data_IF_491748532141
#
_entry.id   IF_491748532141
#
_cell.length_a   1.000
_cell.length_b   1.000
_cell.length_c   1.000
_cell.angle_alpha   90.00
_cell.angle_beta   90.00
_cell.angle_gamma   90.00
#
_symmetry.space_group_name_H-M   'P 1'
#
loop_
_entity.id
_entity.type
_entity.pdbx_description
1 polymer ?
#
# COMPACT_ATOMS: atom_id res chain seq x y z
N UNK A 1 -5.79 6.63 -11.38
CA UNK A 1 -4.53 6.71 -9.93
C UNK A 1 -4.39 7.82 -9.02
N UNK A 2 -3.81 7.71 -7.91
CA UNK A 2 -3.69 8.03 -7.30
C UNK A 2 -2.37 9.76 -7.48
N UNK A 3 -2.33 9.72 -8.44
CA UNK A 3 -1.38 10.49 -9.27
C UNK A 3 -2.38 11.91 -9.59
N UNK A 4 -3.65 11.18 -10.19
CA UNK A 4 -4.92 12.17 -10.46
C UNK A 4 -5.58 13.11 -9.34
N UNK A 5 -5.26 12.09 -8.68
CA UNK A 5 -6.00 13.08 -6.60
C UNK A 5 -4.98 14.24 -6.63
N UNK A 6 -3.52 13.68 -6.59
CA UNK A 6 -3.15 14.70 -6.65
C UNK A 6 -2.84 16.30 -7.70
N UNK A 7 -3.12 15.95 -8.25
CA UNK A 7 -2.92 17.20 -9.77
C UNK A 7 -4.33 17.57 -9.74
N UNK A 8 -5.37 17.02 -9.61
CA UNK A 8 -6.47 17.68 -9.33
C UNK A 8 -6.52 18.30 -7.70
N UNK A 9 -5.49 18.20 -6.56
CA UNK A 9 -5.13 18.53 -5.43
C UNK A 9 -4.86 20.08 -5.75
N UNK A 10 -3.60 19.84 -6.34
CA UNK A 10 -2.83 20.47 -7.31
C UNK A 10 -3.78 21.98 -8.13
N UNK A 11 -4.62 21.53 -8.59
CA UNK A 11 -5.04 22.68 -9.34
C UNK A 11 -6.26 23.06 -8.65
N UNK A 12 -6.99 22.86 -7.74
CA UNK A 12 -7.52 23.63 -6.70
C UNK A 12 -7.21 23.93 -5.45
N UNK A 13 -5.64 23.67 -5.47
CA UNK A 13 -5.06 24.62 -4.21
C UNK A 13 -4.51 25.80 -4.48
N UNK A 14 -4.27 26.16 -6.13
CA UNK A 14 -4.38 28.21 -6.49
C UNK A 14 -5.78 28.68 -5.46
N UNK A 15 -6.76 28.04 -5.13
CA UNK A 15 -8.23 28.58 -4.83
C UNK A 15 -7.80 28.66 -3.34
N UNK A 16 -6.94 28.20 -2.35
CA UNK A 16 -6.88 28.08 -1.21
C UNK A 16 -6.41 28.84 -0.34
N UNK A 17 -6.55 29.34 0.20
CA UNK A 17 -5.72 30.34 1.19
C UNK A 17 -4.79 29.79 2.34
N UNK A 18 -5.02 28.66 2.87
CA UNK A 18 -4.31 27.65 3.81
C UNK A 18 -4.07 26.59 3.48
N UNK A 19 -4.68 25.45 3.62
CA UNK A 19 -4.54 23.76 3.19
C UNK A 19 -5.42 22.96 3.15
N UNK A 20 -5.55 21.62 2.81
CA UNK A 20 -7.16 21.09 2.65
C UNK A 20 -6.49 19.23 3.00
N UNK A 21 -7.18 18.69 3.50
CA UNK A 21 -7.17 17.77 4.23
C UNK A 21 -6.96 16.85 2.50
N UNK A 22 -6.26 15.63 2.59
CA UNK A 22 -5.40 15.07 1.03
C UNK A 22 -5.63 13.91 1.90
N UNK A 23 -6.80 12.69 1.74
CA UNK A 23 -6.40 11.70 2.16
C UNK A 23 -5.87 10.58 0.84
N UNK A 24 -5.19 9.50 1.29
CA UNK A 24 -4.53 8.71 0.18
C UNK A 24 -4.90 7.94 0.39
N UNK A 25 -5.02 6.99 -0.43
CA UNK A 25 -5.46 5.17 -0.77
C UNK A 25 -4.59 4.61 -1.74
N UNK A 26 -3.45 3.75 -0.94
CA UNK A 26 -2.90 2.83 -1.88
C UNK A 26 -3.30 1.05 -1.41
N UNK A 27 -2.86 0.25 -2.46
CA UNK A 27 -2.90 -0.81 -2.30
C UNK A 27 -1.78 -1.37 -2.32
N UNK A 28 -1.09 -2.50 -1.76
CA UNK A 28 -0.03 -3.19 -1.53
C UNK A 28 1.57 -2.21 -0.91
N UNK A 29 1.07 -0.91 0.01
CA UNK A 29 1.81 -0.10 -0.18
C UNK A 29 3.47 -0.52 0.13
N UNK A 30 4.74 -0.28 -0.57
CA UNK A 30 5.29 -0.27 -0.56
C UNK A 30 6.53 1.29 -0.27
N UNK A 31 7.39 0.72 1.04
CA UNK A 31 8.51 2.37 0.56
C UNK A 31 8.67 2.88 -0.40
N UNK A 32 8.97 2.71 -1.79
CA UNK A 32 9.32 3.04 -2.83
C UNK A 32 7.96 3.66 -3.40
N UNK A 33 6.34 3.39 -3.36
CA UNK A 33 5.43 4.18 -3.80
C UNK A 33 5.19 5.40 -2.83
N UNK A 34 5.25 4.92 -1.70
CA UNK A 34 4.84 6.03 -0.67
C UNK A 34 5.90 7.29 -0.96
N UNK A 35 7.37 7.13 -0.85
CA UNK A 35 8.18 8.12 -0.81
C UNK A 35 8.14 9.01 -2.35
N UNK A 36 7.82 8.14 -3.90
CA UNK A 36 7.68 8.61 -5.04
C UNK A 36 6.11 9.43 -4.72
N UNK A 37 5.44 9.10 -4.03
CA UNK A 37 4.02 9.85 -4.20
C UNK A 37 4.10 11.16 -3.03
N UNK A 38 4.94 10.92 -2.02
CA UNK A 38 5.22 12.42 -1.01
C UNK A 38 5.97 13.11 -1.25
N UNK A 39 7.21 12.84 -2.62
CA UNK A 39 7.83 13.73 -3.22
C UNK A 39 7.42 14.10 -4.69
N UNK A 40 6.21 13.57 -5.06
CA UNK A 40 5.81 14.10 -5.99
C UNK A 40 4.61 15.21 -5.73
N UNK A 41 3.71 15.18 -4.46
CA UNK A 41 2.94 16.30 -3.94
C UNK A 41 3.69 17.27 -3.53
N UNK A 42 5.14 17.07 -3.16
CA UNK A 42 5.97 18.04 -2.59
C UNK A 42 6.01 19.00 -3.89
N UNK A 43 7.18 18.30 -4.84
CA UNK A 43 7.27 18.86 -6.42
C UNK A 43 6.44 20.21 -7.00
N UNK A 44 5.20 19.31 -6.80
CA UNK A 44 3.75 19.97 -6.91
C UNK A 44 3.13 20.92 -6.40
N UNK A 45 4.23 21.53 -5.40
CA UNK A 45 3.14 22.57 -4.44
C UNK A 45 2.44 22.32 -3.50
N UNK A 46 2.00 21.21 -3.49
CA UNK A 46 0.87 20.86 -2.24
C UNK A 46 1.59 21.10 -0.70
N UNK A 47 1.02 22.10 -0.12
CA UNK A 47 0.92 22.61 1.81
C UNK A 47 0.68 21.15 2.36
N UNK A 48 -0.06 20.41 1.67
CA UNK A 48 -0.31 19.09 2.47
C UNK A 48 -0.39 17.72 1.83
N UNK A 49 0.69 17.43 1.63
CA UNK A 49 0.93 16.12 1.03
C UNK A 49 0.44 14.82 1.10
N UNK A 50 0.07 14.45 2.74
CA UNK A 50 -0.68 13.27 2.99
C UNK A 50 -1.58 13.68 3.59
N UNK A 51 -2.89 13.54 4.55
CA UNK A 51 -3.39 13.74 5.98
C UNK A 51 -3.25 12.15 6.23
N UNK A 52 -4.07 11.64 5.84
CA UNK A 52 -4.57 9.62 6.27
C UNK A 52 -3.48 8.83 4.75
N UNK A 53 -2.90 8.11 5.37
CA UNK A 53 -2.85 6.88 4.23
C UNK A 53 -3.79 5.97 4.35
N UNK A 54 -4.41 5.40 3.73
CA UNK A 54 -5.72 4.72 3.77
C UNK A 54 -4.71 3.09 3.04
N UNK A 55 -4.49 2.18 3.43
CA UNK A 55 -3.92 0.71 3.00
C UNK A 55 -5.51 -0.09 3.21
N UNK A 56 -5.36 -1.08 1.56
CA UNK A 56 -6.22 -2.03 1.30
C UNK A 56 -5.13 -3.67 2.36
N UNK A 57 -5.45 -4.18 2.56
CA UNK A 57 -4.88 -5.72 3.04
C UNK A 57 -4.22 -6.34 1.92
N UNK A 58 -3.60 -7.00 1.27
CA UNK A 58 -3.28 -7.92 -0.17
C UNK A 58 -4.19 -8.62 0.28
N UNK A 59 -4.75 -9.10 1.04
CA UNK A 59 -5.56 -10.63 1.13
C UNK A 59 -6.74 -9.48 1.61
N UNK A 60 -8.08 -9.89 1.31
CA UNK A 60 -9.35 -9.47 1.77
C UNK A 60 -9.89 -10.20 2.64
N UNK A 61 -10.24 -10.17 3.52
CA UNK A 61 -11.31 -10.91 5.11
C UNK A 61 -12.25 -11.47 4.90
N UNK A 62 -12.55 -12.98 4.30
CA UNK A 62 -13.68 -13.94 4.53
C UNK A 62 -14.32 -13.25 5.31
N UNK A 63 -15.78 -12.09 4.55
CA UNK A 63 -16.90 -11.91 5.04
C UNK A 63 -17.76 -12.88 5.33
N UNK A 64 -17.87 -13.63 6.55
CA UNK A 64 -18.58 -14.27 6.80
C UNK A 64 -20.20 -13.68 7.06
N UNK A 65 -20.65 -13.62 6.01
CA UNK A 65 -22.49 -13.01 6.19
C UNK A 65 -23.01 -14.16 6.22
N UNK A 66 -24.72 -13.81 6.95
CA UNK A 66 -25.04 -15.64 6.72
C UNK A 66 -25.61 -15.48 5.51
N UNK A 67 -26.03 -17.21 4.91
CA UNK A 67 -26.11 -17.18 4.13
C UNK A 67 -27.22 -16.52 3.18
N UNK A 68 -26.81 -15.85 2.55
CA UNK A 68 -28.05 -14.63 1.74
C UNK A 68 -28.45 -16.27 0.95
N UNK A 69 -29.46 -16.97 1.58
CA UNK A 69 -30.35 -17.60 0.38
C UNK A 69 -30.44 -16.68 -1.03
N UNK A 70 -30.25 -17.49 -2.08
CA UNK A 70 -29.96 -16.84 -2.84
C UNK A 70 -30.94 -16.41 -3.76
N UNK A 71 -31.36 -15.40 -3.98
CA UNK A 71 -32.66 -15.26 -4.60
C UNK A 71 -32.16 -15.29 -6.07
N UNK A 72 -32.24 -16.31 -6.94
CA UNK A 72 -32.03 -16.75 -8.27
C UNK A 72 -32.50 -15.44 -8.91
N UNK A 73 -31.94 -14.77 -9.53
CA UNK A 73 -32.14 -14.46 -10.57
C UNK A 73 -31.42 -15.44 -12.04
N UNK A 74 -32.30 -15.93 -12.58
CA UNK A 74 -31.72 -16.97 -13.21
C UNK A 74 -31.06 -16.77 -14.82
N UNK A 75 -29.59 -16.79 -14.60
CA UNK A 75 -28.61 -16.65 -15.98
C UNK A 75 -27.38 -16.66 -15.40
N UNK A 76 -26.85 -18.06 -15.64
CA UNK A 76 -25.67 -18.69 -16.41
C UNK A 76 -24.82 -19.48 -15.34
N UNK A 77 -25.06 -20.31 -15.25
CA UNK A 77 -24.14 -21.84 -15.60
C UNK A 77 -23.52 -22.55 -14.17
N UNK A 78 -24.23 -23.09 -14.02
CA UNK A 78 -23.52 -24.74 -13.31
C UNK A 78 -22.10 -25.63 -13.38
N UNK A 79 -21.69 -26.40 -12.93
CA UNK A 79 -20.43 -26.70 -11.84
C UNK A 79 -19.33 -26.85 -12.22
N UNK A 80 -18.04 -27.08 -11.47
CA UNK A 80 -17.09 -28.15 -11.55
C UNK A 80 -17.05 -28.59 -10.40
N UNK A 81 -17.45 -29.43 -9.04
CA UNK A 81 -17.21 -30.21 -7.99
C UNK A 81 -15.28 -30.41 -8.20
N UNK A 82 -14.83 -30.52 -7.32
CA UNK A 82 -13.98 -31.82 -7.17
C UNK A 82 -13.76 -31.30 -5.46
N UNK A 83 -13.98 -32.46 -4.57
CA UNK A 83 -13.83 -32.53 -2.93
C UNK A 83 -12.35 -33.55 -3.57
N UNK A 84 -11.02 -32.80 -2.44
CA UNK A 84 -10.12 -33.58 -1.69
C UNK A 84 -9.78 -33.45 -0.59
N UNK A 85 -10.38 -34.12 0.45
CA UNK A 85 -9.47 -34.96 1.88
C UNK A 85 -8.73 -34.17 2.77
N UNK A 86 -9.21 -34.43 4.15
CA UNK A 86 -8.70 -33.77 5.69
C UNK A 86 -7.54 -33.47 5.94
N UNK A 87 -6.35 -33.56 5.11
CA UNK A 87 -4.84 -33.98 5.78
C UNK A 87 -4.18 -32.89 5.98
N UNK A 88 -4.80 -30.95 5.32
CA UNK A 88 -3.62 -30.34 5.41
C UNK A 88 -4.07 -29.43 6.42
N UNK A 89 -4.51 -29.72 7.44
CA UNK A 89 -4.44 -29.25 8.99
C UNK A 89 -3.54 -29.73 9.58
N UNK A 90 -2.71 -30.57 9.83
CA UNK A 90 -1.27 -30.84 10.56
C UNK A 90 -0.21 -30.42 10.25
N UNK A 91 0.03 -29.78 8.88
CA UNK A 91 1.00 -28.92 8.62
C UNK A 91 0.71 -27.88 8.29
N UNK A 92 -0.15 -26.96 8.81
CA UNK A 92 -0.34 -25.52 9.03
C UNK A 92 -0.15 -25.53 10.17
N UNK A 93 0.15 -26.53 11.50
CA UNK A 93 0.77 -25.96 13.01
C UNK A 93 2.13 -25.45 13.06
N UNK A 94 2.79 -26.48 11.98
CA UNK A 94 4.55 -26.52 12.26
C UNK A 94 4.72 -25.08 11.73
N UNK A 95 4.43 -24.68 10.51
CA UNK A 95 4.93 -23.33 9.84
C UNK A 95 4.61 -21.96 11.12
N UNK A 96 3.46 -22.28 11.65
CA UNK A 96 3.00 -21.15 13.03
C UNK A 96 4.08 -21.14 13.77
N UNK A 97 4.11 -22.17 14.23
CA UNK A 97 5.11 -22.17 15.70
C UNK A 97 6.69 -21.73 15.26
N UNK A 98 7.61 -21.82 13.80
CA UNK A 98 8.05 -21.32 13.06
C UNK A 98 8.47 -19.91 12.89
N UNK A 99 7.08 -19.33 12.46
CA UNK A 99 6.93 -18.16 12.32
C UNK A 99 6.99 -17.07 13.77
N UNK A 100 5.94 -17.91 14.57
CA UNK A 100 6.27 -16.83 15.96
C UNK A 100 7.55 -16.99 16.88
N UNK A 101 8.43 -17.99 16.45
CA UNK A 101 10.11 -18.04 17.18
C UNK A 101 10.62 -16.82 15.99
N UNK A 102 10.38 -16.95 15.03
CA UNK A 102 11.12 -15.80 14.25
C UNK A 102 10.79 -14.15 14.71
N UNK A 103 9.64 -13.88 15.41
CA UNK A 103 8.82 -12.94 15.49
C UNK A 103 9.77 -12.64 16.99
N UNK A 104 9.81 -13.92 18.13
CA UNK A 104 10.26 -13.54 19.29
C UNK A 104 12.04 -13.34 19.36
N UNK A 105 12.44 -13.65 18.36
CA UNK A 105 13.80 -13.48 18.02
C UNK A 105 14.13 -11.83 17.56
N UNK A 106 13.45 -11.15 17.15
CA UNK A 106 13.73 -9.77 16.63
C UNK A 106 13.60 -8.90 17.96
N UNK A 107 14.53 -9.16 18.51
CA UNK A 107 14.77 -7.85 19.69
C UNK A 107 15.21 -6.38 18.66
N UNK A 108 14.73 -5.63 19.25
CA UNK A 108 14.49 -4.09 19.64
C UNK A 108 15.93 -3.53 17.99
N UNK A 109 15.05 -3.00 17.20
CA UNK A 109 16.02 -2.68 16.40
C UNK A 109 16.07 -0.75 16.94
N UNK A 110 17.29 -0.54 17.38
CA UNK A 110 17.55 0.67 17.99
C UNK A 110 18.11 1.27 16.77
N UNK A 111 17.04 1.82 16.44
CA UNK A 111 16.72 3.38 14.61
C UNK A 111 17.73 4.44 15.39
N UNK A 112 18.90 4.33 15.07
CA UNK A 112 19.75 5.41 15.53
C UNK A 112 19.54 6.34 14.20
N UNK A 113 19.09 7.90 14.61
CA UNK A 113 18.48 9.02 13.65
C UNK A 113 19.62 8.74 12.37
N UNK A 114 19.49 8.71 11.15
CA UNK A 114 20.39 8.70 10.08
C UNK A 114 21.29 9.89 10.44
N UNK A 115 22.91 10.11 9.96
CA UNK A 115 23.76 11.21 9.89
C UNK A 115 23.43 11.88 8.41
N UNK A 116 23.54 13.07 8.59
CA UNK A 116 22.93 14.07 7.84
C UNK A 116 23.99 13.81 6.57
N UNK A 117 25.12 13.44 6.21
CA UNK A 117 26.06 12.71 5.24
C UNK A 117 25.08 11.62 4.60
N UNK A 118 24.19 10.92 4.71
CA UNK A 118 23.74 9.68 4.60
C UNK A 118 22.66 10.26 3.77
N UNK A 119 21.29 11.24 4.21
CA UNK A 119 20.67 12.04 3.59
C UNK A 119 20.78 12.81 2.44
N UNK A 120 22.00 13.52 2.43
CA UNK A 120 22.49 13.72 1.21
C UNK A 120 23.53 12.98 0.22
N UNK A 121 23.56 11.81 0.17
CA UNK A 121 23.95 10.94 -0.38
C UNK A 121 22.70 10.00 -1.26
N UNK A 122 21.87 10.10 -0.19
CA UNK A 122 20.34 10.06 -0.84
C UNK A 122 19.92 10.95 -1.65
N UNK A 123 19.85 12.01 -1.39
CA UNK A 123 19.32 13.19 -2.27
C UNK A 123 20.35 12.90 -3.31
N UNK A 124 21.43 13.13 -3.44
CA UNK A 124 22.38 12.97 -4.65
C UNK A 124 22.11 11.48 -5.65
N UNK A 125 21.99 10.27 -4.91
CA UNK A 125 21.65 9.33 -5.48
C UNK A 125 20.02 9.25 -6.54
N UNK A 126 19.12 10.12 -5.87
CA UNK A 126 17.94 10.73 -6.49
C UNK A 126 17.83 11.29 -6.97
N UNK A 127 19.00 12.40 -7.33
CA UNK A 127 19.26 13.09 -8.31
C UNK A 127 19.70 13.08 -9.58
N UNK A 128 20.75 12.01 -9.53
CA UNK A 128 21.24 11.03 -10.57
C UNK A 128 20.33 10.45 -11.11
N UNK A 129 19.33 9.57 -10.35
CA UNK A 129 18.08 8.68 -11.27
C UNK A 129 17.05 9.75 -11.73
N UNK A 130 17.28 10.91 -11.67
CA UNK A 130 16.31 11.26 -11.90
C UNK A 130 16.05 11.63 -13.50
N UNK A 131 16.87 10.83 -14.40
CA UNK A 131 16.59 11.35 -15.88
C UNK A 131 15.39 10.06 -16.25
N UNK A 132 15.60 8.78 -15.43
CA UNK A 132 14.48 7.97 -16.36
C UNK A 132 13.70 7.19 -15.62
N UNK A 133 13.14 7.72 -13.94
CA UNK A 133 11.90 8.07 -13.25
C UNK A 133 10.68 8.22 -13.65
N UNK A 134 9.99 8.66 -14.96
CA UNK A 134 9.06 8.61 -15.04
C UNK A 134 8.65 7.40 -16.20
N UNK A 135 8.76 6.46 -15.83
CA UNK A 135 8.28 5.04 -16.68
C UNK A 135 7.54 4.13 -15.74
N UNK A 136 7.67 4.53 -14.32
CA UNK A 136 6.98 3.74 -13.24
C UNK A 136 6.22 3.74 -12.95
N UNK A 137 5.70 4.67 -13.22
CA UNK A 137 3.75 5.43 -13.00
C UNK A 137 3.22 5.22 -14.40
N UNK A 138 3.00 4.00 -15.48
CA UNK A 138 2.35 3.38 -16.36
C UNK A 138 1.88 2.38 -16.13
N UNK A 139 1.43 1.82 -15.80
CA UNK A 139 -0.15 1.00 -15.26
C UNK A 139 -0.55 0.85 -14.03
#
# INVERSE_FOLDING_TARGET
>A
SMKDIIDMAKHRGYFIDQSQSLNLFIEGATIAKLTSMHFYAWKSGLKTGMYYLRTKSAVDAIKFTLDKKVEEDPALKEPIVKEEKPEIVANKKHTAKKAAEKFAKTKEIDVDPMTSKEMKELIAKTNESQEDDCLMCGS
#
